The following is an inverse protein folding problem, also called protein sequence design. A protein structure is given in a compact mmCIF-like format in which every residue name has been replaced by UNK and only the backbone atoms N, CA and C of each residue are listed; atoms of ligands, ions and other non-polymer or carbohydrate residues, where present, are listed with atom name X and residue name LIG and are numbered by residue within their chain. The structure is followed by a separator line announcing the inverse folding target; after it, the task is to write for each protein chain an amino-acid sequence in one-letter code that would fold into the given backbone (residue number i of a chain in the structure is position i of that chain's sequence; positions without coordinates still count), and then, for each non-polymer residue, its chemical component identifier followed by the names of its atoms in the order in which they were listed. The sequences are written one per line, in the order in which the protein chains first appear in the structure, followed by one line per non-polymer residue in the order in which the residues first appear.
data_IF_510830304514
#
_entry.id   IF_510830304514
#
_cell.length_a   1.000
_cell.length_b   1.000
_cell.length_c   1.000
_cell.angle_alpha   90.00
_cell.angle_beta   90.00
_cell.angle_gamma   90.00
#
_symmetry.space_group_name_H-M   'P 1'
#
loop_
_entity.id
_entity.type
_entity.pdbx_description
1 polymer ?
#
# COMPACT_ATOMS: atom_id res chain seq x y z
N UNK A 1 11.60 -10.55 -11.26
CA UNK A 1 10.14 -9.68 -10.36
C UNK A 1 10.60 -8.87 -9.15
N UNK A 2 10.75 -7.71 -9.09
CA UNK A 2 11.61 -6.86 -8.36
C UNK A 2 10.35 -6.45 -6.56
N UNK A 3 10.49 -7.34 -5.75
CA UNK A 3 9.45 -7.06 -4.60
C UNK A 3 9.97 -6.35 -3.62
N UNK A 4 10.11 -5.14 -3.85
CA UNK A 4 10.24 -4.18 -2.60
C UNK A 4 8.79 -4.02 -1.69
N UNK A 5 7.96 -4.35 -2.07
CA UNK A 5 7.36 -4.52 -0.97
C UNK A 5 6.02 -5.58 -0.78
N UNK A 6 5.61 -6.25 0.00
CA UNK A 6 4.55 -7.07 0.10
C UNK A 6 2.98 -6.30 0.76
N UNK A 7 2.09 -6.87 0.13
CA UNK A 7 0.51 -5.93 0.20
C UNK A 7 -0.35 -7.11 0.35
N UNK A 8 -0.30 -7.36 1.81
CA UNK A 8 -1.89 -8.80 1.93
C UNK A 8 -2.57 -8.42 3.45
N UNK A 9 -3.49 -9.47 3.31
CA UNK A 9 -4.29 -10.23 2.37
C UNK A 9 -5.03 -9.04 0.95
N UNK A 10 -4.81 -9.80 -0.15
CA UNK A 10 -5.47 -9.33 -1.39
C UNK A 10 -6.30 -10.71 -2.03
N UNK A 11 -7.65 -10.60 -1.84
CA UNK A 11 -8.78 -9.19 -2.00
C UNK A 11 -8.38 -9.26 -0.04
N UNK A 12 -8.54 -8.04 0.52
CA UNK A 12 -8.82 -7.82 2.16
C UNK A 12 -10.34 -7.31 2.12
N UNK A 13 -10.08 -7.93 3.49
CA UNK A 13 -11.56 -7.01 4.41
C UNK A 13 -11.96 -5.43 5.17
N UNK A 14 -11.34 -5.92 6.42
CA UNK A 14 -11.01 -4.58 7.11
C UNK A 14 -9.54 -4.31 7.58
N UNK A 15 -8.43 -4.93 6.75
CA UNK A 15 -7.15 -4.57 7.22
C UNK A 15 -6.15 -4.86 6.38
N UNK A 16 -5.27 -4.16 5.41
CA UNK A 16 -3.97 -4.95 4.55
C UNK A 16 -2.69 -4.22 5.67
N UNK A 17 -1.68 -4.95 4.96
CA UNK A 17 -0.55 -4.86 5.93
C UNK A 17 -0.02 -4.88 4.94
N UNK A 18 1.08 -3.33 4.74
CA UNK A 18 2.36 -3.23 3.79
C UNK A 18 3.46 -3.09 4.18
N UNK A 19 3.88 -4.26 3.90
CA UNK A 19 5.38 -5.16 4.36
C UNK A 19 6.51 -4.81 3.61
N UNK A 20 7.69 -3.73 3.83
CA UNK A 20 8.39 -3.45 2.58
C UNK A 20 9.56 -4.78 3.46
N UNK A 21 10.07 -5.20 2.00
CA UNK A 21 11.01 -6.03 1.60
C UNK A 21 12.31 -5.63 1.98
N UNK A 22 12.88 -4.30 1.93
CA UNK A 22 13.91 -3.44 1.96
C UNK A 22 13.82 -2.58 2.82
N UNK A 23 15.03 -2.55 3.60
CA UNK A 23 15.05 -1.18 5.02
C UNK A 23 14.87 -0.15 3.80
N UNK A 24 13.67 0.44 3.43
CA UNK A 24 13.96 2.05 2.44
C UNK A 24 13.31 2.86 3.22
N UNK A 25 13.41 4.19 3.36
CA UNK A 25 12.77 4.72 3.53
C UNK A 25 11.98 5.53 2.14
N UNK A 26 10.64 5.88 2.67
CA UNK A 26 9.40 6.12 1.62
C UNK A 26 8.35 6.31 1.79
N UNK A 27 7.16 6.85 0.86
CA UNK A 27 5.63 7.09 0.55
C UNK A 27 4.74 6.04 0.13
N UNK A 28 4.30 5.25 0.82
CA UNK A 28 2.78 4.64 0.42
C UNK A 28 1.45 5.39 0.11
N UNK A 29 0.94 5.41 -0.79
CA UNK A 29 -0.30 6.04 -1.31
C UNK A 29 -1.26 5.20 -2.12
N UNK A 30 -2.24 4.87 -1.48
CA UNK A 30 -3.50 4.34 -2.27
C UNK A 30 -4.61 5.29 -2.78
N UNK A 31 -4.84 5.12 -4.15
CA UNK A 31 -5.89 5.51 -4.98
C UNK A 31 -7.30 4.76 -5.16
N UNK A 32 -8.24 5.53 -4.66
CA UNK A 32 -9.27 4.90 -5.71
C UNK A 32 -9.32 4.71 -7.10
N UNK A 33 -10.13 4.37 -7.91
CA UNK A 33 -10.37 4.14 -9.79
C UNK A 33 -10.24 5.89 -10.32
N UNK A 34 -11.07 6.67 -9.42
CA UNK A 34 -11.33 7.95 -9.84
C UNK A 34 -10.11 8.81 -9.97
N UNK A 35 -8.78 8.08 -9.16
CA UNK A 35 -7.48 8.96 -8.82
C UNK A 35 -7.12 9.86 -7.68
N UNK A 36 -8.41 9.39 -6.38
CA UNK A 36 -8.71 10.37 -5.14
C UNK A 36 -7.71 9.52 -4.17
N UNK A 37 -6.65 10.11 -3.81
CA UNK A 37 -6.10 9.61 -2.89
C UNK A 37 -6.82 8.98 -1.22
N UNK A 38 -6.61 7.86 -0.80
CA UNK A 38 -8.01 7.52 -0.13
C UNK A 38 -6.76 7.05 1.57
N UNK A 39 -5.49 6.79 1.47
CA UNK A 39 -4.11 6.45 2.35
C UNK A 39 -3.34 6.97 1.76
N UNK A 40 -2.37 7.55 2.73
CA UNK A 40 -1.04 8.18 2.41
C UNK A 40 -0.09 7.63 4.20
N UNK A 41 1.12 7.58 3.79
CA UNK A 41 1.56 6.97 5.22
C UNK A 41 3.08 7.11 4.47
N UNK A 42 3.85 7.56 5.37
CA UNK A 42 5.54 7.69 5.40
C UNK A 42 5.74 6.33 5.87
N UNK A 43 6.83 5.44 5.31
CA UNK A 43 7.70 4.72 6.00
C UNK A 43 8.46 4.85 6.26
N UNK A 44 9.36 4.16 7.45
CA UNK A 44 10.84 4.66 7.77
C UNK A 44 11.70 3.27 7.53
N UNK A 45 12.80 3.44 6.74
CA UNK A 45 13.85 1.89 6.70
C UNK A 45 14.19 1.15 7.83
N UNK A 46 12.97 0.86 8.75
CA UNK A 46 13.27 -0.15 9.97
C UNK A 46 12.88 -1.52 9.54
N UNK A 47 11.73 -1.60 8.48
CA UNK A 47 10.97 -3.02 7.86
C UNK A 47 10.31 -3.21 8.38
N UNK A 48 9.63 -1.78 9.57
CA UNK A 48 8.35 -1.99 10.08
C UNK A 48 7.76 -2.48 9.39
N UNK A 49 6.16 -3.53 8.99
CA UNK A 49 4.76 -3.52 8.40
C UNK A 49 4.03 -2.26 9.01
N UNK A 50 3.13 -1.67 7.70
CA UNK A 50 2.15 -0.56 8.07
C UNK A 50 1.12 -1.27 7.77
N UNK A 51 -0.08 -1.57 8.85
CA UNK A 51 -1.57 -2.16 8.88
C UNK A 51 -2.63 -0.20 8.26
N UNK A 52 -2.80 -0.54 7.62
CA UNK A 52 -4.53 -0.11 7.20
C UNK A 52 -5.36 -0.15 7.13
N UNK A 53 -5.98 0.30 8.32
CA UNK A 53 -7.91 -0.08 8.81
C UNK A 53 -8.20 0.61 7.72
N UNK A 54 -8.84 -0.41 6.16
CA UNK A 54 -9.45 -0.60 5.37
C UNK A 54 -11.28 -0.49 5.16
N UNK A 55 -11.64 -0.51 6.82
CA UNK A 55 -13.29 -1.18 7.21
C UNK A 55 -14.20 0.34 6.43
N UNK A 56 -13.50 1.32 6.11
CA UNK A 56 -13.95 2.80 6.12
C UNK A 56 -14.53 2.73 4.73
N UNK A 57 -13.52 2.45 4.08
CA UNK A 57 -13.62 2.84 2.29
C UNK A 57 -14.47 1.48 1.78
N UNK A 58 -14.85 2.45 0.39
CA UNK A 58 -15.62 1.29 -0.46
C UNK A 58 -15.41 0.31 -1.07
N UNK A 59 -15.86 -1.03 -0.77
CA UNK A 59 -15.68 -1.87 -1.80
C UNK A 59 -14.92 -1.73 -2.75
N UNK A 60 -14.13 -2.67 -3.83
CA UNK A 60 -14.09 -2.02 -4.88
C UNK A 60 -12.20 -2.13 -5.40
N UNK A 61 -11.94 -1.93 -6.09
CA UNK A 61 -10.55 -1.40 -6.55
C UNK A 61 -9.20 -0.36 -6.57
N UNK A 62 -8.15 -0.59 -5.90
CA UNK A 62 -7.64 0.33 -5.10
C UNK A 62 -6.22 0.09 -6.31
N UNK A 63 -5.25 0.99 -6.53
CA UNK A 63 -4.17 1.29 -6.62
C UNK A 63 -3.14 1.91 -5.73
N UNK A 64 -2.37 0.76 -5.04
CA UNK A 64 -1.50 1.18 -4.34
C UNK A 64 -0.01 1.49 -4.92
N UNK A 65 0.14 3.23 -4.74
CA UNK A 65 1.82 3.38 -5.09
C UNK A 65 2.71 3.51 -4.08
N UNK A 66 3.66 2.68 -3.50
CA UNK A 66 5.24 3.13 -3.05
C UNK A 66 6.17 3.56 -4.16
N UNK A 67 6.41 4.92 -3.23
CA UNK A 67 7.21 5.68 -3.61
C UNK A 67 8.61 5.97 -2.92
N UNK A 68 9.48 5.06 -2.71
CA UNK A 68 10.70 5.04 -2.10
C UNK A 68 11.55 6.98 -2.14
N UNK A 69 12.29 7.10 -1.20
CA UNK A 69 13.10 8.50 -1.49
C UNK A 69 14.14 7.84 -1.96
N UNK A 70 15.03 6.89 -2.41
CA UNK A 70 15.78 6.58 -3.70
C UNK A 70 15.33 5.38 -4.60
N UNK A 71 15.43 5.62 -6.03
CA UNK A 71 15.23 4.53 -6.37
C UNK A 71 13.72 5.00 -7.55
N UNK A 72 13.02 3.86 -7.87
CA UNK A 72 11.64 3.95 -8.67
C UNK A 72 10.79 3.46 -7.84
N UNK A 73 9.36 4.41 -8.05
CA UNK A 73 8.20 3.93 -7.70
C UNK A 73 7.72 3.15 -8.14
N UNK A 74 6.76 1.97 -7.62
CA UNK A 74 6.27 0.89 -8.37
C UNK A 74 4.52 0.76 -7.47
N UNK A 75 3.78 0.58 -8.13
CA UNK A 75 2.08 0.20 -8.29
C UNK A 75 1.97 -1.04 -8.36
N UNK A 76 0.60 -1.15 -7.37
CA UNK A 76 0.27 -2.66 -7.34
C UNK A 76 -1.14 -2.06 -7.24
N UNK A 77 -2.07 -3.60 -7.66
CA UNK A 77 -3.35 -3.52 -7.69
C UNK A 77 -3.91 -3.97 -6.37
N UNK A 78 -4.82 -3.69 -5.25
CA UNK A 78 -5.32 -4.49 -4.66
C UNK A 78 -6.93 -4.31 -4.53
N UNK A 79 -7.44 -5.42 -3.89
CA UNK A 79 -9.28 -5.39 -4.19
C UNK A 79 -9.68 -5.49 -3.13
N UNK A 80 -10.83 -4.42 -2.46
CA UNK A 80 -11.34 -4.62 -1.12
C UNK A 80 -12.59 -4.91 -1.35
N UNK A 81 -13.07 -5.90 -0.42
CA UNK A 81 -14.08 -6.70 -0.12
C UNK A 81 -14.74 -7.20 1.34
N UNK A 82 -15.40 -6.29 1.95
CA UNK A 82 -16.22 -6.89 3.16
C UNK A 82 -17.16 -7.77 2.89
#
# INVERSE_FOLDING_TARGET
MDKSIRIFPNPADSRITFDPLDFCDGNISVFDTSGKMVFTKNISGNGKPVIWNCASVRQGTYLVAFSPDQGLSRTSKIVIKH
#
